data_IF_960709500562
#
_entry.id   IF_960709500562
#
_cell.length_a   1.000
_cell.length_b   1.000
_cell.length_c   1.000
_cell.angle_alpha   90.00
_cell.angle_beta   90.00
_cell.angle_gamma   90.00
#
_symmetry.space_group_name_H-M   'P 1'
#
loop_
_entity.id
_entity.type
_entity.pdbx_description
1 polymer ?
#
# COMPACT_ATOMS: atom_id res chain seq x y z
N UNK A 1 0.63 0.94 -17.17
CA UNK A 1 1.28 1.38 -15.70
C UNK A 1 1.55 3.39 -15.97
N UNK A 2 2.52 3.39 -16.45
CA UNK A 2 3.58 4.23 -16.77
C UNK A 2 2.75 5.36 -17.16
N UNK A 3 2.17 4.99 -18.69
CA UNK A 3 1.19 6.12 -19.24
C UNK A 3 -0.08 6.82 -18.46
N UNK A 4 -0.26 5.54 -18.01
CA UNK A 4 -1.70 6.09 -17.09
C UNK A 4 -1.10 6.97 -16.05
N UNK A 5 -0.04 6.96 -15.11
CA UNK A 5 0.60 7.82 -14.34
C UNK A 5 0.52 9.13 -15.03
N UNK A 6 1.53 8.98 -15.91
CA UNK A 6 1.58 10.55 -16.79
C UNK A 6 0.20 10.90 -17.55
N UNK A 7 -1.10 10.50 -18.15
CA UNK A 7 -1.71 11.06 -18.59
C UNK A 7 -3.01 11.59 -17.01
N UNK A 8 -3.08 10.45 -16.03
CA UNK A 8 -3.38 11.47 -14.78
C UNK A 8 -3.03 12.93 -14.37
N UNK A 9 -1.41 13.15 -14.09
CA UNK A 9 -0.40 14.06 -13.64
C UNK A 9 -0.98 15.50 -15.27
N UNK A 10 -0.34 15.11 -15.91
CA UNK A 10 -0.18 16.26 -17.24
C UNK A 10 -1.61 16.47 -17.52
N UNK A 11 -2.82 15.80 -17.44
CA UNK A 11 -4.25 15.53 -17.83
C UNK A 11 -4.67 16.48 -16.65
N UNK A 12 -4.63 16.50 -15.80
CA UNK A 12 -5.76 16.91 -14.14
C UNK A 12 -6.75 17.79 -14.66
N UNK A 13 -6.55 18.54 -15.33
CA UNK A 13 -7.80 19.44 -15.76
C UNK A 13 -8.90 19.21 -16.64
N UNK A 14 -8.46 18.50 -17.95
CA UNK A 14 -9.16 17.85 -18.50
C UNK A 14 -10.20 16.47 -18.51
N UNK A 15 -11.44 16.49 -18.96
CA UNK A 15 -12.20 15.90 -18.36
C UNK A 15 -11.66 14.24 -19.31
N UNK A 16 -11.09 14.33 -21.12
CA UNK A 16 -11.01 13.31 -21.46
C UNK A 16 -9.50 12.69 -20.86
N UNK A 17 -8.61 13.54 -20.49
CA UNK A 17 -7.51 13.02 -19.88
C UNK A 17 -7.51 12.01 -19.05
N UNK A 18 -8.37 12.15 -17.97
CA UNK A 18 -8.86 11.57 -17.28
C UNK A 18 -9.54 10.53 -17.11
N UNK A 19 -10.05 10.26 -17.95
CA UNK A 19 -11.03 9.00 -18.48
C UNK A 19 -9.97 7.82 -18.97
N UNK A 20 -9.09 9.08 -19.98
CA UNK A 20 -8.06 7.88 -20.80
C UNK A 20 -7.10 7.72 -19.25
N UNK A 21 -6.63 8.49 -18.22
CA UNK A 21 -6.09 7.67 -17.19
C UNK A 21 -6.54 6.71 -16.82
N UNK A 22 -8.12 6.87 -16.17
CA UNK A 22 -8.30 5.43 -15.85
C UNK A 22 -8.62 3.90 -16.44
N UNK A 23 -8.87 4.55 -17.98
CA UNK A 23 -8.70 2.95 -19.06
C UNK A 23 -7.45 2.67 -18.80
N UNK A 24 -6.51 3.23 -19.38
CA UNK A 24 -5.06 2.63 -19.20
C UNK A 24 -4.54 2.12 -17.37
N UNK A 25 -5.27 2.96 -16.59
CA UNK A 25 -5.22 2.34 -15.74
C UNK A 25 -5.82 0.69 -15.12
N UNK A 26 -6.73 0.86 -15.19
CA UNK A 26 -8.15 -0.11 -15.12
C UNK A 26 -7.04 -1.75 -15.69
N UNK A 27 -6.83 -1.27 -17.36
CA UNK A 27 -6.17 -2.34 -18.11
C UNK A 27 -4.52 -2.65 -17.18
N UNK A 28 -4.00 -2.01 -16.94
CA UNK A 28 -2.52 -1.78 -16.51
C UNK A 28 -2.72 -2.48 -15.13
N UNK A 29 -3.75 -2.55 -14.51
CA UNK A 29 -3.99 -3.22 -12.69
C UNK A 29 -4.49 -4.90 -13.32
N UNK A 30 -5.38 -4.65 -14.38
CA UNK A 30 -5.58 -6.11 -14.73
C UNK A 30 -4.63 -6.88 -15.05
N UNK A 31 -3.68 -5.89 -16.03
CA UNK A 31 -2.40 -6.91 -16.11
C UNK A 31 -1.03 -7.41 -14.81
N UNK A 32 -1.36 -6.41 -14.13
CA UNK A 32 -0.50 -6.45 -12.90
C UNK A 32 -0.71 -7.72 -12.11
N UNK A 33 -2.63 -7.38 -11.72
CA UNK A 33 -2.98 -9.01 -11.32
C UNK A 33 -3.01 -10.16 -12.06
N UNK A 34 -2.97 -9.94 -12.92
CA UNK A 34 -2.13 -11.43 -13.92
C UNK A 34 -0.85 -11.61 -13.82
N UNK A 35 0.06 -10.68 -13.30
CA UNK A 35 1.35 -10.84 -13.22
C UNK A 35 1.41 -11.24 -11.33
N UNK A 36 0.99 -10.75 -10.94
CA UNK A 36 1.08 -10.72 -9.61
C UNK A 36 -0.32 -10.95 -8.71
N UNK A 37 -0.90 -12.33 -8.88
CA UNK A 37 -2.39 -12.75 -7.92
C UNK A 37 -2.41 -12.71 -6.63
N UNK A 38 -3.63 -12.37 -6.33
CA UNK A 38 -3.41 -12.15 -4.81
C UNK A 38 -3.02 -13.68 -4.10
N UNK A 39 -3.03 -14.59 -4.82
CA UNK A 39 -2.57 -16.00 -3.82
C UNK A 39 -1.38 -16.11 -3.66
N UNK A 40 -0.34 -15.03 -4.15
CA UNK A 40 0.87 -15.30 -4.30
C UNK A 40 1.00 -14.07 -2.77
N UNK A 41 0.06 -13.56 -2.52
CA UNK A 41 -0.21 -13.00 -1.18
C UNK A 41 -0.35 -13.60 0.41
N UNK A 42 -0.49 -15.27 -0.02
CA UNK A 42 -0.82 -16.54 0.75
C UNK A 42 0.36 -17.25 0.92
N UNK A 43 0.90 -17.53 -0.65
CA UNK A 43 1.78 -18.43 -0.31
C UNK A 43 3.32 -17.98 -0.80
N UNK A 44 4.66 -17.90 -0.56
CA UNK A 44 5.58 -17.75 -0.69
C UNK A 44 5.99 -18.57 -1.68
N UNK A 45 5.69 -17.75 -3.12
CA UNK A 45 6.14 -18.00 -4.27
C UNK A 45 7.31 -17.86 -4.73
N UNK A 46 8.32 -18.77 -5.41
CA UNK A 46 10.21 -17.68 -5.92
C UNK A 46 8.87 -17.65 -7.00
N UNK A 47 9.27 -16.19 -7.59
CA UNK A 47 9.23 -15.72 -8.97
C UNK A 47 10.99 -15.69 -9.92
N UNK A 48 10.66 -15.93 -11.18
CA UNK A 48 12.08 -15.61 -11.97
C UNK A 48 12.41 -14.16 -11.25
N UNK A 49 13.95 -13.94 -11.37
CA UNK A 49 14.11 -12.29 -11.22
C UNK A 49 13.52 -11.33 -12.40
N UNK A 50 13.60 -11.68 -13.43
CA UNK A 50 12.96 -10.57 -14.19
C UNK A 50 11.62 -10.32 -13.99
N UNK A 51 10.80 -11.32 -13.75
CA UNK A 51 9.39 -11.69 -13.35
C UNK A 51 8.90 -10.43 -11.95
N UNK A 52 9.93 -10.86 -11.08
CA UNK A 52 10.09 -10.62 -9.37
C UNK A 52 10.37 -8.64 -9.75
N UNK A 53 11.14 -8.51 -10.77
CA UNK A 53 11.72 -7.31 -11.28
C UNK A 53 10.40 -6.67 -11.89
N UNK A 54 9.61 -7.03 -12.40
CA UNK A 54 8.75 -6.39 -13.56
C UNK A 54 7.36 -6.13 -12.26
N UNK A 55 7.11 -7.33 -11.42
CA UNK A 55 5.76 -6.66 -10.34
C UNK A 55 6.22 -5.79 -9.47
N UNK A 56 7.75 -5.41 -8.84
CA UNK A 56 7.97 -4.47 -8.20
C UNK A 56 7.81 -3.48 -8.73
N UNK A 57 8.26 -2.65 -9.87
CA UNK A 57 7.75 -1.79 -10.75
C UNK A 57 6.95 -1.40 -11.18
N UNK A 58 5.78 -2.52 -11.48
CA UNK A 58 4.35 -2.67 -11.81
C UNK A 58 3.73 -2.36 -10.29
N UNK A 59 4.07 -2.85 -8.92
CA UNK A 59 3.59 -2.60 -7.91
C UNK A 59 3.48 -1.17 -7.40
N UNK A 60 4.72 -0.39 -7.96
CA UNK A 60 5.24 1.15 -7.79
C UNK A 60 4.17 2.17 -9.01
N UNK A 61 4.47 1.85 -9.73
CA UNK A 61 3.12 2.49 -10.63
C UNK A 61 1.68 2.14 -10.63
N UNK A 62 1.34 0.85 -9.80
CA UNK A 62 0.31 1.07 -9.76
C UNK A 62 -0.06 1.68 -8.33
N UNK A 63 0.27 1.77 -7.31
CA UNK A 63 0.24 3.29 -6.27
C UNK A 63 0.22 4.33 -6.72
N UNK A 64 0.93 4.88 -7.31
CA UNK A 64 1.39 5.74 -8.10
C UNK A 64 -0.21 6.38 -8.97
N UNK A 65 -0.32 5.40 -9.86
CA UNK A 65 -1.54 5.89 -10.68
C UNK A 65 -2.43 6.23 -9.79
N UNK A 66 -3.09 4.97 -8.26
CA UNK A 66 -4.05 5.08 -7.95
C UNK A 66 -4.13 6.29 -6.78
N UNK A 67 -2.81 6.69 -6.18
CA UNK A 67 -2.53 7.84 -5.67
C UNK A 67 -3.05 9.59 -7.05
N UNK A 68 -2.24 9.33 -8.10
CA UNK A 68 -3.00 9.87 -8.88
C UNK A 68 -4.36 10.55 -9.51
N UNK A 69 -5.24 9.60 -9.80
CA UNK A 69 -6.43 9.76 -9.94
C UNK A 69 -7.10 9.70 -8.67
N UNK A 70 -6.79 9.77 -7.52
CA UNK A 70 -7.90 9.80 -6.27
C UNK A 70 -7.20 11.66 -6.30
N UNK A 71 -6.18 12.35 -6.54
CA UNK A 71 -5.65 13.43 -6.77
C UNK A 71 -6.76 14.46 -7.49
N UNK A 72 -6.51 13.80 -9.16
CA UNK A 72 -7.14 14.39 -10.13
C UNK A 72 -8.60 14.47 -10.19
N UNK A 73 -8.94 13.56 -9.60
CA UNK A 73 -10.48 13.20 -9.45
C UNK A 73 -11.22 13.18 -7.56
N UNK A 74 -10.88 13.98 -6.83
CA UNK A 74 -11.64 14.31 -5.77
C UNK A 74 -12.59 13.74 -5.59
N UNK A 75 -13.18 12.57 -5.18
CA UNK A 75 -14.68 12.29 -4.66
C UNK A 75 -14.35 11.21 -3.80
N UNK A 76 -15.31 11.27 -2.88
CA UNK A 76 -15.49 10.65 -1.70
C UNK A 76 -15.07 9.28 -1.89
N UNK A 77 -15.48 8.55 -2.37
CA UNK A 77 -15.04 7.18 -2.62
C UNK A 77 -13.58 6.75 -3.63
N UNK A 78 -13.25 7.91 -4.35
CA UNK A 78 -12.05 7.80 -4.52
C UNK A 78 -10.38 7.47 -4.29
N UNK A 79 -10.79 8.39 -3.01
CA UNK A 79 -9.46 7.93 -1.93
C UNK A 79 -9.41 6.30 -1.00
N UNK A 80 -10.63 6.51 -1.00
CA UNK A 80 -11.20 4.88 -0.45
C UNK A 80 -10.53 3.98 -1.26
N UNK A 81 -10.85 3.56 -2.86
CA UNK A 81 -10.64 2.95 -3.69
C UNK A 81 -8.69 3.27 -3.83
N UNK A 82 -8.20 4.36 -4.06
CA UNK A 82 -6.88 4.33 -4.26
C UNK A 82 -6.39 4.17 -2.82
N UNK A 83 -6.66 4.31 -1.54
CA UNK A 83 -6.31 3.57 -0.54
C UNK A 83 -6.02 1.79 -0.62
N UNK A 84 -7.16 1.43 -1.11
CA UNK A 84 -7.39 -0.33 -1.15
C UNK A 84 -6.09 -0.46 -2.65
N UNK A 85 -6.26 -0.34 -3.36
CA UNK A 85 -5.38 -0.15 -4.73
C UNK A 85 -4.09 -0.19 -4.17
N UNK A 86 -3.34 1.23 -3.66
CA UNK A 86 -2.06 1.11 -2.70
C UNK A 86 -1.72 0.30 -2.13
N UNK A 87 -2.56 -0.12 -1.31
CA UNK A 87 -2.38 -1.04 -0.20
C UNK A 87 -1.97 -2.31 -0.90
N UNK A 88 -2.67 -3.01 -1.54
CA UNK A 88 -2.46 -4.42 -2.40
C UNK A 88 -1.19 -4.16 -3.32
N UNK A 89 -0.43 -2.97 -4.05
CA UNK A 89 0.40 -2.63 -4.54
C UNK A 89 1.59 -2.48 -3.72
N UNK A 90 1.43 -2.28 -2.96
CA UNK A 90 2.49 -1.85 -1.61
C UNK A 90 2.49 -3.37 -0.60
N UNK A 91 1.48 -4.17 -0.69
CA UNK A 91 2.28 -5.09 0.31
C UNK A 91 2.77 -6.28 -0.84
N UNK A 92 2.23 -6.34 -1.87
CA UNK A 92 2.89 -6.64 -3.45
C UNK A 92 4.11 -6.79 -3.67
N UNK A 93 4.49 -5.28 -3.20
CA UNK A 93 6.00 -4.87 -3.76
C UNK A 93 6.78 -5.63 -2.39
N UNK A 94 6.33 -5.56 -1.22
CA UNK A 94 6.98 -5.59 -0.02
C UNK A 94 7.61 -7.50 -0.03
N UNK A 95 6.22 -8.36 -0.27
CA UNK A 95 6.28 -9.60 -0.22
C UNK A 95 6.97 -9.89 -1.39
N UNK A 96 6.81 -9.39 -2.54
CA UNK A 96 7.85 -9.94 -3.67
C UNK A 96 9.78 -9.42 -3.66
N UNK A 97 9.79 -8.52 -2.67
CA UNK A 97 11.20 -7.90 -2.33
C UNK A 97 11.88 -8.64 -0.99
N UNK A 98 10.78 -9.40 -0.40
CA UNK A 98 11.19 -9.76 0.79
C UNK A 98 11.75 -11.78 0.20
N UNK A 99 10.65 -12.25 -0.69
CA UNK A 99 10.91 -13.42 -1.04
C UNK A 99 11.96 -13.17 -2.26
N UNK A 100 12.50 -12.48 -2.68
CA UNK A 100 13.63 -12.27 -3.83
C UNK A 100 15.02 -12.03 -2.94
N UNK A 101 14.80 -11.53 -1.55
CA UNK A 101 15.95 -10.87 -0.93
C UNK A 101 16.32 -12.61 -0.45
N UNK A 102 15.34 -13.25 0.70
CA UNK A 102 14.76 -13.97 1.77
C UNK A 102 14.48 -15.44 1.53
N UNK A 103 13.99 -15.59 0.38
CA UNK A 103 13.58 -17.17 -0.16
C UNK A 103 11.77 -17.09 0.36
N UNK A 104 11.96 -18.15 -0.17
CA UNK A 104 10.17 -18.56 0.38
C UNK A 104 9.64 -18.43 1.51
N UNK A 105 10.21 -18.69 2.47
CA UNK A 105 9.79 -18.95 3.60
C UNK A 105 10.36 -17.33 4.61
N UNK A 106 11.42 -17.69 5.07
CA UNK A 106 11.79 -16.41 6.18
C UNK A 106 11.51 -15.26 5.28
N UNK A 107 11.57 -14.82 3.67
CA UNK A 107 11.71 -13.43 2.72
C UNK A 107 10.38 -13.02 2.90
N UNK A 108 9.20 -14.14 2.62
CA UNK A 108 8.07 -13.91 2.33
C UNK A 108 7.31 -13.60 3.61
N UNK A 109 7.47 -13.83 4.77
CA UNK A 109 7.11 -13.64 6.39
C UNK A 109 7.89 -11.76 6.75
N UNK A 110 9.02 -11.81 5.91
CA UNK A 110 9.45 -10.69 6.45
C UNK A 110 8.78 -9.76 5.43
N UNK A 111 8.69 -10.10 4.32
CA UNK A 111 7.77 -9.51 3.19
C UNK A 111 6.92 -8.62 3.74
N UNK A 112 5.79 -9.59 4.40
CA UNK A 112 4.72 -9.51 5.31
C UNK A 112 5.00 -8.28 6.06
N UNK A 113 5.72 -8.25 7.12
CA UNK A 113 6.32 -7.96 8.41
C UNK A 113 6.05 -6.15 7.44
N UNK A 114 7.57 -6.18 6.42
CA UNK A 114 7.79 -4.71 6.10
C UNK A 114 6.71 -4.20 5.43
N UNK A 115 5.53 -4.96 4.85
CA UNK A 115 4.33 -4.18 4.32
C UNK A 115 3.09 -3.54 5.08
N UNK A 116 3.27 -4.47 6.23
CA UNK A 116 2.65 -3.58 7.82
C UNK A 116 3.17 -2.81 8.56
N UNK A 117 4.08 -2.50 8.41
CA UNK A 117 5.50 -1.23 8.93
C UNK A 117 5.12 0.08 7.94
N UNK A 118 5.12 -0.34 6.69
CA UNK A 118 4.73 0.47 5.81
C UNK A 118 3.32 1.24 5.87
N UNK A 119 2.50 0.34 6.04
CA UNK A 119 0.81 0.57 6.29
C UNK A 119 0.78 1.54 7.52
N UNK A 120 1.80 1.20 8.36
CA UNK A 120 1.42 1.62 9.99
C UNK A 120 2.32 3.71 9.87
N UNK A 121 3.73 3.27 9.13
CA UNK A 121 4.18 4.62 8.82
C UNK A 121 3.24 5.66 7.99
N UNK A 122 2.39 4.63 7.07
CA UNK A 122 1.54 5.86 6.24
C UNK A 122 0.26 6.28 6.62
N UNK A 123 -0.02 5.37 7.93
CA UNK A 123 -1.39 5.83 8.80
C UNK A 123 -0.66 7.11 9.34
N UNK A 124 0.26 7.06 9.95
CA UNK A 124 1.00 7.90 11.37
C UNK A 124 1.39 9.38 10.44
N UNK A 125 1.55 9.03 9.01
CA UNK A 125 1.79 10.82 8.42
C UNK A 125 0.73 10.93 7.87
N UNK A 126 -0.36 10.52 7.47
CA UNK A 126 -1.56 10.80 7.03
C UNK A 126 -2.31 11.46 8.53
N UNK A 127 -2.43 10.89 9.89
CA UNK A 127 -2.71 11.57 10.97
C UNK A 127 -2.24 12.65 11.20
N UNK A 128 -0.84 12.63 11.25
CA UNK A 128 0.05 13.92 11.43
C UNK A 128 -0.24 14.85 10.42
N UNK A 129 -0.68 14.59 9.18
CA UNK A 129 -1.11 15.17 8.24
C UNK A 129 -2.27 15.97 8.51
N UNK A 130 -3.05 15.46 8.96
CA UNK A 130 -4.39 15.65 9.68
C UNK A 130 -4.74 16.69 10.76
N UNK A 131 -3.48 16.65 11.56
CA UNK A 131 -3.56 18.06 12.47
C UNK A 131 -3.13 19.68 11.67
N UNK A 132 -2.52 19.53 10.65
CA UNK A 132 -1.99 20.36 10.17
C UNK A 132 -3.19 21.00 9.14
N UNK A 133 -4.24 20.16 8.90
CA UNK A 133 -5.21 20.52 8.06
C UNK A 133 -6.31 21.54 8.84
N UNK A 134 -7.42 22.63 8.18
CA UNK A 134 -8.27 23.50 8.82
C UNK A 134 -9.38 21.97 9.28
N UNK A 135 -10.17 22.53 10.48
CA UNK A 135 -10.51 21.84 11.08
C UNK A 135 -11.96 21.02 10.18
N UNK A 136 -12.26 22.01 9.41
CA UNK A 136 -13.46 21.75 8.69
C UNK A 136 -13.35 20.09 7.42
N UNK A 137 -11.93 20.29 7.31
CA UNK A 137 -11.46 19.06 6.40
C UNK A 137 -11.03 17.96 7.04
N UNK A 138 -11.28 18.22 8.91
CA UNK A 138 -10.27 17.16 9.31
C UNK A 138 -10.57 15.94 9.63
N UNK A 139 -11.99 15.36 9.31
CA UNK A 139 -12.78 14.04 9.37
C UNK A 139 -11.99 12.86 8.75
N UNK A 140 -12.10 13.63 7.75
CA UNK A 140 -11.49 12.69 6.00
C UNK A 140 -9.86 11.67 6.21
N UNK A 141 -8.88 12.61 6.74
CA UNK A 141 -7.86 11.97 6.85
C UNK A 141 -7.78 11.17 8.16
N UNK A 142 -8.49 11.63 9.61
CA UNK A 142 -8.40 11.03 10.61
C UNK A 142 -9.38 9.44 10.46
N UNK A 143 -10.46 9.59 9.53
CA UNK A 143 -11.07 8.21 9.61
C UNK A 143 -10.37 7.56 8.99
N UNK A 144 -9.59 8.10 7.62
CA UNK A 144 -8.72 6.93 7.03
C UNK A 144 -7.31 6.61 7.62
N UNK A 145 -6.68 7.22 8.20
CA UNK A 145 -5.26 7.09 9.06
C UNK A 145 -6.20 5.79 9.92
N UNK A 146 -6.83 6.06 11.06
CA UNK A 146 -7.47 5.23 11.92
C UNK A 146 -8.02 3.59 11.36
N UNK A 147 -8.37 3.44 10.12
CA UNK A 147 -8.82 2.75 9.42
C UNK A 147 -8.00 1.71 8.94
N UNK A 148 -6.58 2.55 8.97
CA UNK A 148 -5.42 1.32 8.03
C UNK A 148 -4.34 1.32 9.42
N UNK A 149 -4.49 1.96 10.39
CA UNK A 149 -4.33 1.58 11.85
C UNK A 149 -5.00 0.12 12.39
N UNK A 150 -6.25 0.26 12.07
CA UNK A 150 -7.05 -0.82 12.45
C UNK A 150 -6.64 -2.35 11.59
N UNK A 151 -6.48 -1.74 10.24
CA UNK A 151 -6.47 -2.92 9.51
C UNK A 151 -5.25 -3.57 9.35
N UNK A 152 -4.06 -2.66 9.73
CA UNK A 152 -3.27 -3.27 10.41
C UNK A 152 -2.65 -3.84 11.85
N UNK A 153 -3.16 -3.65 12.43
CA UNK A 153 -3.41 -4.64 13.81
C UNK A 153 -4.21 -5.54 13.52
N UNK A 154 -5.38 -5.75 12.46
CA UNK A 154 -5.87 -6.94 11.81
C UNK A 154 -5.12 -7.75 11.78
N UNK A 155 -4.28 -7.39 10.88
CA UNK A 155 -2.98 -8.25 10.23
C UNK A 155 -1.97 -8.90 11.07
N UNK A 156 -1.61 -8.09 12.00
CA UNK A 156 -0.87 -8.37 12.87
C UNK A 156 -1.17 -9.70 13.88
N UNK A 157 -2.46 -9.60 14.43
CA UNK A 157 -3.16 -10.58 14.99
C UNK A 157 -3.14 -11.60 14.05
N UNK A 158 -4.12 -11.58 12.71
CA UNK A 158 -3.87 -13.29 11.90
C UNK A 158 -2.43 -13.38 11.90
N UNK A 159 -1.64 -12.61 11.23
CA UNK A 159 -0.08 -13.12 11.67
C UNK A 159 0.44 -13.39 12.53
N UNK A 160 0.25 -13.07 13.88
CA UNK A 160 1.02 -13.68 15.29
C UNK A 160 -0.01 -14.62 15.56
N UNK A 161 -0.99 -15.15 14.70
CA UNK A 161 -1.58 -16.36 15.29
C UNK A 161 -0.88 -17.35 14.81
N UNK A 162 -0.87 -17.11 13.54
CA UNK A 162 -0.42 -17.73 12.32
C UNK A 162 1.00 -18.61 12.10
N UNK A 163 2.00 -17.95 12.36
CA UNK A 163 3.17 -18.12 11.68
C UNK A 163 4.68 -17.50 12.08
N UNK A 164 4.55 -16.37 12.94
CA UNK A 164 5.48 -15.78 13.50
C UNK A 164 6.87 -15.96 14.45
N UNK A 165 7.66 -16.60 14.16
CA UNK A 165 8.64 -16.81 15.59
C UNK A 165 8.96 -15.79 16.14
N UNK A 166 9.47 -15.79 17.37
CA UNK A 166 9.96 -15.18 18.93
C UNK A 166 10.18 -13.70 18.28
N UNK A 167 10.98 -13.55 17.52
CA UNK A 167 11.84 -12.34 17.14
C UNK A 167 11.12 -11.34 15.72
N UNK A 168 10.01 -11.83 15.20
CA UNK A 168 9.21 -10.87 14.04
C UNK A 168 8.23 -9.56 14.95
N UNK A 169 7.88 -10.69 16.00
CA UNK A 169 6.69 -10.43 17.28
C UNK A 169 7.71 -8.92 17.79
N UNK A 170 8.25 -9.25 18.66
CA UNK A 170 9.45 -8.42 19.32
C UNK A 170 9.49 -7.08 17.86
N UNK A 171 9.96 -7.07 16.75
CA UNK A 171 10.23 -6.38 15.96
C UNK A 171 8.93 -4.97 15.77
N UNK A 172 8.03 -6.23 15.78
CA UNK A 172 6.34 -5.13 15.50
C UNK A 172 6.20 -4.63 16.63
N UNK A 173 5.99 -5.09 17.89
CA UNK A 173 6.13 -4.27 18.93
C UNK A 173 6.91 -2.93 19.52
N UNK A 174 8.14 -3.13 18.99
CA UNK A 174 8.84 -1.84 18.47
C UNK A 174 8.31 -0.82 18.15
N UNK A 175 7.85 -1.28 16.59
CA UNK A 175 7.67 -0.17 16.01
C UNK A 175 5.98 0.08 15.88
N UNK A 176 5.26 -0.56 16.77
CA UNK A 176 3.88 -0.02 17.01
C UNK A 176 3.79 0.78 18.54
N UNK A 177 5.22 0.40 19.50
CA UNK A 177 5.15 1.15 20.67
C UNK A 177 5.51 2.76 19.99
N UNK A 178 6.90 2.70 19.29
CA UNK A 178 7.16 3.92 18.20
C UNK A 178 6.44 4.80 18.06
N UNK A 179 5.51 4.02 17.20
CA UNK A 179 4.24 4.96 16.73
C UNK A 179 2.99 5.23 17.18
N UNK A 180 2.82 4.40 18.35
CA UNK A 180 1.71 5.14 19.89
C UNK A 180 2.52 6.05 20.51
N UNK A 181 4.58 6.44 20.39
CA UNK A 181 4.55 7.52 21.03
C UNK A 181 5.06 8.71 20.27
N UNK A 182 5.19 8.46 18.94
CA UNK A 182 5.21 9.60 18.25
C UNK A 182 3.77 10.06 17.96
N UNK A 183 2.50 9.60 18.18
CA UNK A 183 1.22 9.92 17.57
C UNK A 183 0.52 10.88 19.45
N UNK A 184 0.76 10.07 20.92
CA UNK A 184 0.61 10.65 21.75
C UNK A 184 1.82 12.17 22.37
N UNK A 185 2.75 12.45 21.74
CA UNK A 185 4.04 13.26 21.75
C UNK A 185 3.52 15.11 20.83
N UNK A 186 2.51 14.69 20.36
CA UNK A 186 1.98 15.60 19.20
C UNK A 186 0.34 16.79 19.43
#
# INVERSE_FOLDING_TARGET
>A
LAMAVVVAVAGRRSRVARASAMGFGVVGGLFHLAYAPPFLLLEGTALTTPMAMSTLVGSLLLVAWAVAVAWSAPADWSWTMAAIVALYGMTTFCVTAGVLLGGEADGFLAGHVAATLCWIALAAAVLRHATKVPRAERSLPIIGGMAVVAAAMAKLFLFDLGTLDGIFRVVVFIAVGLALLGMGTG
#
